data_IF_627760002197
#
_entry.id   IF_627760002197
#
_cell.length_a   1.000
_cell.length_b   1.000
_cell.length_c   1.000
_cell.angle_alpha   90.00
_cell.angle_beta   90.00
_cell.angle_gamma   90.00
#
_symmetry.space_group_name_H-M   'P 1'
#
loop_
_entity.id
_entity.type
_entity.pdbx_description
1 polymer ?
#
# COMPACT_ATOMS: atom_id res chain seq x y z
N UNK A 1 23.79 7.72 -10.87
CA UNK A 1 23.10 6.90 -11.01
C UNK A 1 21.96 7.53 -11.56
N UNK A 2 21.37 6.70 -12.08
CA UNK A 2 19.72 6.74 -12.67
C UNK A 2 19.09 5.77 -11.68
N UNK A 3 18.05 6.07 -11.11
CA UNK A 3 17.24 5.65 -10.24
C UNK A 3 17.06 4.36 -10.58
N UNK A 4 16.92 3.09 -9.92
CA UNK A 4 16.20 1.42 -10.46
C UNK A 4 14.73 2.10 -10.96
N UNK A 5 14.27 1.20 -11.66
CA UNK A 5 12.75 0.78 -11.80
C UNK A 5 12.23 -0.14 -11.42
N UNK A 6 11.62 -0.22 -9.87
CA UNK A 6 11.23 -0.63 -9.27
C UNK A 6 9.69 -1.56 -10.23
N UNK A 7 9.17 -1.01 -10.71
CA UNK A 7 8.05 -0.92 -11.57
C UNK A 7 8.16 -0.34 -13.16
N UNK A 8 8.13 -1.67 -14.12
CA UNK A 8 8.37 -1.23 -15.33
C UNK A 8 7.37 -1.46 -15.97
N UNK A 9 6.09 -1.30 -16.53
CA UNK A 9 5.34 -1.79 -17.76
C UNK A 9 5.54 -1.17 -19.27
N UNK A 10 5.48 -2.09 -20.28
CA UNK A 10 5.63 -1.27 -21.87
C UNK A 10 3.99 -1.85 -22.17
N UNK A 11 3.78 -0.89 -23.03
CA UNK A 11 2.18 -1.85 -23.96
C UNK A 11 0.88 -2.65 -23.06
N UNK A 12 1.09 -2.16 -21.92
CA UNK A 12 0.10 -3.27 -20.62
C UNK A 12 -1.15 -2.65 -21.20
N UNK A 13 -2.10 -3.92 -20.90
CA UNK A 13 -2.96 -3.86 -21.23
C UNK A 13 -3.98 -5.15 -19.47
N UNK A 14 -4.85 -4.62 -19.36
CA UNK A 14 -5.73 -5.62 -18.36
C UNK A 14 -6.89 -5.74 -18.28
N UNK A 15 -7.51 -6.85 -18.03
CA UNK A 15 -9.31 -6.94 -17.90
C UNK A 15 -9.74 -7.18 -16.64
N UNK A 16 -11.20 -6.77 -16.62
CA UNK A 16 -11.87 -7.28 -15.19
C UNK A 16 -12.99 -7.20 -15.10
N UNK A 17 -13.66 -8.77 -15.07
CA UNK A 17 -15.13 -8.68 -15.25
C UNK A 17 -15.28 -8.85 -16.94
N UNK A 18 -14.60 -9.00 -17.53
CA UNK A 18 -14.63 -8.98 -19.18
C UNK A 18 -14.67 -7.83 -19.62
N UNK A 19 -14.50 -6.95 -19.21
CA UNK A 19 -13.98 -5.21 -19.66
C UNK A 19 -12.37 -5.35 -19.40
N UNK A 20 -12.12 -3.99 -20.42
CA UNK A 20 -10.39 -3.24 -20.43
C UNK A 20 -10.93 -2.88 -19.99
N UNK A 21 -9.61 -2.58 -18.57
CA UNK A 21 -9.85 -1.66 -17.24
C UNK A 21 -8.23 -0.40 -17.33
N UNK A 22 -7.52 -0.97 -18.28
CA UNK A 22 -5.82 -0.75 -18.87
C UNK A 22 -5.79 -0.63 -20.23
N UNK A 23 -5.40 0.03 -21.09
CA UNK A 23 -5.20 -0.44 -21.94
C UNK A 23 -4.34 0.44 -22.75
N UNK A 24 -3.11 -0.02 -23.30
CA UNK A 24 -1.50 0.36 -23.82
C UNK A 24 -1.07 1.43 -22.61
N UNK A 25 -1.00 0.97 -21.86
CA UNK A 25 -0.27 1.56 -20.54
C UNK A 25 1.35 1.35 -20.48
N UNK A 26 1.96 2.24 -21.17
CA UNK A 26 3.32 2.53 -20.63
C UNK A 26 3.82 3.48 -19.14
N UNK A 27 4.36 2.55 -17.98
CA UNK A 27 4.71 3.25 -17.19
C UNK A 27 6.29 3.38 -16.29
N UNK A 28 6.81 3.73 -16.27
CA UNK A 28 7.61 3.49 -15.20
C UNK A 28 8.02 4.37 -13.80
N UNK A 29 8.13 3.53 -13.08
CA UNK A 29 8.37 4.19 -11.43
C UNK A 29 9.99 3.77 -11.15
N UNK A 30 10.38 4.67 -9.96
CA UNK A 30 11.81 4.55 -9.44
C UNK A 30 11.76 4.45 -8.62
N UNK A 31 12.64 3.79 -8.14
CA UNK A 31 13.34 3.91 -6.41
C UNK A 31 13.65 5.25 -5.88
N UNK A 32 13.03 5.48 -4.54
CA UNK A 32 13.80 6.89 -4.09
C UNK A 32 12.58 8.08 -4.73
N UNK A 33 12.01 7.76 -5.99
CA UNK A 33 11.31 8.76 -6.38
C UNK A 33 9.93 8.56 -6.31
N UNK A 34 9.35 9.11 -5.01
CA UNK A 34 7.95 9.09 -5.04
C UNK A 34 7.08 10.15 -5.89
N UNK A 35 5.80 9.08 -5.82
CA UNK A 35 5.23 9.03 -6.87
C UNK A 35 3.31 9.73 -6.86
N UNK A 36 2.94 10.40 -7.31
CA UNK A 36 1.45 10.44 -7.98
C UNK A 36 0.54 10.59 -9.10
N UNK A 37 0.14 9.58 -8.87
CA UNK A 37 -1.19 9.27 -10.44
C UNK A 37 -2.24 9.63 -10.06
N UNK A 38 -3.14 10.87 -11.19
CA UNK A 38 -3.87 11.62 -10.85
C UNK A 38 -4.60 11.77 -11.85
N UNK A 39 -5.74 11.21 -11.46
CA UNK A 39 -6.89 11.12 -12.70
C UNK A 39 -7.99 11.02 -12.16
N UNK A 40 -9.53 10.76 -12.69
CA UNK A 40 -10.64 10.94 -12.66
C UNK A 40 -11.41 9.47 -11.96
N UNK A 41 -12.23 9.09 -11.72
CA UNK A 41 -12.97 8.07 -10.83
C UNK A 41 -12.94 6.89 -12.41
N UNK A 42 -12.50 5.74 -12.36
CA UNK A 42 -12.85 5.02 -13.40
C UNK A 42 -11.67 5.26 -14.86
N UNK A 43 -10.69 5.74 -14.03
CA UNK A 43 -9.93 6.25 -14.90
C UNK A 43 -8.35 4.76 -14.92
N UNK A 44 -9.06 3.91 -14.30
CA UNK A 44 -7.90 2.36 -14.24
C UNK A 44 -6.89 2.36 -13.38
N UNK A 45 -6.88 3.81 -12.08
CA UNK A 45 -5.82 4.08 -10.86
C UNK A 45 -5.91 2.82 -9.65
N UNK A 46 -7.00 1.96 -9.64
CA UNK A 46 -7.07 1.45 -8.85
C UNK A 46 -6.40 -0.29 -9.12
N UNK A 47 -6.73 -0.35 -10.66
CA UNK A 47 -6.33 -1.39 -11.53
C UNK A 47 -4.88 -1.32 -11.81
N UNK A 48 -4.35 -0.13 -11.70
CA UNK A 48 -2.25 0.14 -11.40
C UNK A 48 -1.79 -0.56 -10.37
N UNK A 49 -2.78 -0.21 -8.47
CA UNK A 49 -2.60 -0.60 -7.94
C UNK A 49 -2.22 -2.60 -7.81
N UNK A 50 -3.73 -2.89 -8.56
CA UNK A 50 -3.59 -4.00 -8.50
C UNK A 50 -2.83 -5.13 -9.34
N UNK A 51 -2.20 -4.60 -10.38
CA UNK A 51 -0.77 -4.80 -11.11
C UNK A 51 0.42 -4.92 -10.37
N UNK A 52 0.55 -3.97 -9.84
CA UNK A 52 1.30 -3.61 -8.41
C UNK A 52 1.44 -4.65 -8.06
N UNK A 53 0.77 -4.66 -7.04
CA UNK A 53 0.57 -6.02 -6.05
C UNK A 53 0.26 -7.53 -6.23
N UNK A 54 -0.15 -7.96 -8.14
CA UNK A 54 -0.18 -8.70 -8.46
C UNK A 54 -1.83 -9.77 -8.46
N UNK A 55 -2.24 -8.76 -7.90
CA UNK A 55 -4.03 -9.32 -7.90
C UNK A 55 -4.95 -9.33 -9.23
N UNK A 56 -4.00 -8.62 -10.11
CA UNK A 56 -4.05 -8.27 -11.29
C UNK A 56 -3.46 -8.73 -12.38
N UNK A 57 -3.46 -9.07 -13.75
CA UNK A 57 -2.37 -9.71 -14.46
C UNK A 57 -2.63 -8.78 -15.82
N UNK A 58 -2.25 -8.33 -16.10
CA UNK A 58 -1.79 -7.69 -17.63
C UNK A 58 -1.63 -9.31 -18.59
N UNK A 59 -2.57 -8.90 -20.01
CA UNK A 59 -2.78 -9.77 -20.79
C UNK A 59 -1.18 -9.92 -21.53
N UNK A 60 -1.13 -11.02 -21.81
CA UNK A 60 0.27 -11.66 -22.51
C UNK A 60 0.12 -11.19 -24.05
N UNK A 61 1.01 -10.20 -24.78
CA UNK A 61 1.60 -9.87 -25.63
C UNK A 61 3.07 -10.29 -26.20
N UNK A 62 3.41 -9.95 -27.34
CA UNK A 62 4.30 -10.16 -27.76
C UNK A 62 5.34 -9.30 -27.50
N UNK A 63 4.47 -7.35 -27.74
CA UNK A 63 5.35 -6.52 -27.61
C UNK A 63 4.80 -5.70 -26.14
N UNK A 64 4.42 -6.52 -25.45
CA UNK A 64 4.24 -6.00 -23.81
C UNK A 64 4.94 -6.91 -22.61
N UNK A 65 5.60 -6.02 -21.97
CA UNK A 65 6.02 -6.15 -20.51
C UNK A 65 5.46 -5.93 -18.95
N UNK A 66 5.53 -6.77 -18.07
CA UNK A 66 5.80 -5.78 -17.19
C UNK A 66 6.98 -6.97 -15.91
N UNK A 67 7.54 -5.70 -15.67
CA UNK A 67 8.68 -5.91 -14.56
C UNK A 67 9.16 -5.43 -13.36
N UNK A 68 8.75 -6.29 -12.23
CA UNK A 68 8.81 -5.61 -10.90
C UNK A 68 9.98 -6.23 -10.27
N UNK A 69 10.49 -4.77 -9.72
CA UNK A 69 12.34 -5.10 -9.35
C UNK A 69 13.11 -6.06 -10.78
N UNK A 70 13.24 -5.18 -11.80
CA UNK A 70 13.44 -6.08 -12.96
C UNK A 70 13.24 -7.59 -13.52
N UNK A 71 12.48 -8.24 -12.62
CA UNK A 71 12.22 -9.62 -13.16
C UNK A 71 10.67 -9.02 -13.58
N UNK A 72 10.37 -10.28 -14.55
CA UNK A 72 8.91 -10.13 -15.22
C UNK A 72 8.25 -11.55 -13.92
N UNK A 73 8.91 -12.86 -13.49
CA UNK A 73 8.75 -13.62 -12.58
C UNK A 73 8.47 -13.02 -11.51
N UNK A 74 7.68 -12.79 -10.36
CA UNK A 74 7.69 -12.29 -9.07
C UNK A 74 6.60 -13.54 -8.15
N UNK A 75 7.96 -13.55 -7.40
CA UNK A 75 7.13 -14.83 -5.48
C UNK A 75 6.66 -13.65 -5.26
N UNK A 76 5.47 -13.25 -5.01
CA UNK A 76 4.61 -12.83 -4.07
C UNK A 76 4.54 -12.48 -2.75
N UNK A 77 5.30 -13.26 -1.97
CA UNK A 77 5.99 -13.54 -0.63
C UNK A 77 7.05 -12.58 -0.51
N UNK A 78 7.93 -13.01 -1.26
CA UNK A 78 9.34 -11.59 -1.19
C UNK A 78 8.54 -10.26 -1.83
N UNK A 79 7.52 -10.19 -2.82
CA UNK A 79 7.26 -8.71 -3.21
C UNK A 79 6.19 -8.19 -2.11
N UNK A 80 6.00 -8.69 -1.32
CA UNK A 80 5.12 -8.23 -0.46
C UNK A 80 5.86 -7.59 1.18
N UNK A 81 7.24 -8.61 0.67
CA UNK A 81 8.12 -7.46 1.99
C UNK A 81 8.46 -6.42 1.58
N UNK A 82 8.72 -6.25 0.10
CA UNK A 82 9.53 -5.09 -1.09
C UNK A 82 8.35 -4.08 -0.91
N UNK A 83 7.18 -4.03 -1.32
CA UNK A 83 6.06 -3.49 -1.14
C UNK A 83 4.86 -3.24 -0.32
N UNK A 84 4.88 -2.75 0.40
CA UNK A 84 3.62 -2.31 0.86
C UNK A 84 2.65 -1.82 0.69
N UNK A 85 1.16 -2.25 0.81
CA UNK A 85 -0.16 -1.44 -0.30
C UNK A 85 -1.33 -1.50 0.23
N UNK A 86 -1.48 -0.26 0.47
CA UNK A 86 -2.72 0.30 1.09
C UNK A 86 -3.92 0.51 0.60
N UNK A 87 -5.38 -0.18 0.56
CA UNK A 87 -6.02 0.07 -0.61
C UNK A 87 -7.20 0.33 0.79
N UNK A 88 -8.57 0.93 0.44
CA UNK A 88 -10.03 0.51 0.69
C UNK A 88 -10.43 -0.97 0.59
N UNK A 89 -10.15 -1.58 -0.33
CA UNK A 89 -10.61 -3.36 -0.12
C UNK A 89 -9.69 -4.09 1.15
N UNK A 90 -8.62 -3.44 0.88
CA UNK A 90 -7.47 -4.18 1.74
C UNK A 90 -8.35 -3.93 3.86
N UNK A 91 -8.91 -2.67 3.49
CA UNK A 91 -9.49 -2.28 5.24
C UNK A 91 -10.76 -3.06 5.34
N UNK A 92 -11.80 -3.21 4.21
CA UNK A 92 -13.19 -3.91 4.02
C UNK A 92 -13.14 -5.61 4.25
N UNK A 93 -11.73 -5.97 4.37
CA UNK A 93 -11.59 -7.67 4.78
C UNK A 93 -10.99 -7.75 6.04
N UNK A 94 -10.47 -6.14 6.69
CA UNK A 94 -10.24 -6.77 8.47
C UNK A 94 -11.16 -6.58 9.21
N UNK A 95 -11.82 -7.90 10.10
CA UNK A 95 -12.48 -7.97 11.06
C UNK A 95 -12.77 -6.75 11.69
N UNK A 96 -13.61 -6.21 12.36
CA UNK A 96 -14.58 -5.00 13.01
C UNK A 96 -13.77 -5.23 14.41
N UNK A 97 -14.00 -6.46 14.95
CA UNK A 97 -13.33 -7.17 16.29
C UNK A 97 -11.90 -7.08 16.28
N UNK A 98 -11.18 -6.85 15.83
CA UNK A 98 -10.03 -7.09 15.76
C UNK A 98 -8.95 -5.98 16.51
N UNK A 99 -8.55 -5.95 17.63
CA UNK A 99 -7.60 -5.05 17.92
C UNK A 99 -6.47 -4.36 17.03
N UNK A 100 -6.10 -3.35 16.97
CA UNK A 100 -5.49 -2.59 16.51
C UNK A 100 -4.11 -2.75 15.97
N UNK A 101 -3.66 -3.34 17.04
CA UNK A 101 -2.40 -3.89 17.60
C UNK A 101 -2.33 -5.42 16.77
N UNK A 102 -2.84 -6.14 17.00
CA UNK A 102 -3.44 -7.43 16.07
C UNK A 102 -3.18 -6.73 14.47
N UNK A 103 -4.08 -5.88 14.03
CA UNK A 103 -3.99 -5.33 13.08
C UNK A 103 -2.79 -5.52 11.73
N UNK A 104 -2.01 -4.43 12.73
CA UNK A 104 -0.81 -4.27 12.43
C UNK A 104 0.46 -5.75 11.78
N UNK A 105 0.67 -6.42 13.41
CA UNK A 105 0.70 -8.07 13.46
C UNK A 105 0.45 -8.78 12.42
N UNK A 106 -0.97 -9.00 11.97
CA UNK A 106 -0.76 -9.44 11.01
C UNK A 106 -0.54 -9.15 9.40
N UNK A 107 0.25 -7.61 9.19
CA UNK A 107 0.56 -7.57 8.07
C UNK A 107 2.19 -8.51 8.02
N UNK A 108 2.42 -8.81 8.82
CA UNK A 108 3.80 -10.19 8.92
C UNK A 108 3.65 -11.41 8.37
N UNK A 109 2.27 -11.63 8.43
CA UNK A 109 1.63 -12.78 7.98
C UNK A 109 1.03 -13.00 6.61
N UNK A 110 0.29 -11.16 6.24
CA UNK A 110 -0.20 -11.32 5.23
C UNK A 110 -1.66 -11.72 5.64
N UNK A 111 -1.95 -12.09 6.25
CA UNK A 111 -2.78 -12.59 7.50
C UNK A 111 -4.14 -11.48 7.06
N UNK A 112 -5.88 -11.07 7.60
CA UNK A 112 -6.63 -10.32 7.96
C UNK A 112 -6.92 -10.67 9.40
N UNK A 113 -6.31 -11.74 10.04
CA UNK A 113 -6.37 -12.21 11.63
C UNK A 113 -5.39 -13.03 11.64
N UNK A 114 -4.84 -13.01 13.22
CA UNK A 114 -3.96 -14.16 13.60
C UNK A 114 -4.46 -15.54 13.61
N UNK A 115 -4.00 -16.46 12.27
CA UNK A 115 -4.43 -18.41 13.06
C UNK A 115 -3.43 -18.39 14.08
N UNK A 116 -4.38 -20.04 13.99
CA UNK A 116 -3.06 -20.45 15.70
C UNK A 116 -2.07 -20.59 15.52
N UNK A 117 -1.39 -21.25 14.16
CA UNK A 117 0.31 -20.82 14.23
C UNK A 117 1.15 -19.89 13.36
N UNK A 118 0.19 -18.37 14.06
CA UNK A 118 0.74 -16.97 13.75
C UNK A 118 1.18 -16.85 14.82
N UNK A 119 2.30 -16.80 15.71
CA UNK A 119 2.43 -16.21 16.68
C UNK A 119 3.48 -15.21 16.20
N UNK A 120 3.37 -13.63 16.43
CA UNK A 120 4.55 -13.01 16.60
C UNK A 120 5.74 -13.35 17.03
N UNK A 121 7.06 -13.44 17.07
CA UNK A 121 8.45 -13.47 17.34
C UNK A 121 8.61 -12.27 18.96
N UNK A 122 9.23 -12.39 19.50
CA UNK A 122 9.32 -10.96 20.37
C UNK A 122 9.62 -9.62 19.48
N UNK A 123 10.78 -10.16 18.44
CA UNK A 123 11.39 -9.00 17.50
C UNK A 123 10.29 -8.39 17.00
N UNK A 124 9.45 -9.27 16.44
CA UNK A 124 8.23 -9.19 15.38
C UNK A 124 7.04 -8.13 16.25
N UNK A 125 6.75 -8.32 17.50
CA UNK A 125 6.24 -7.56 18.53
C UNK A 125 6.73 -6.08 18.82
N UNK A 126 7.51 -6.53 19.26
CA UNK A 126 8.47 -5.04 19.04
C UNK A 126 8.72 -3.49 18.00
N UNK A 127 8.92 -4.51 17.02
CA UNK A 127 8.78 -4.22 15.74
C UNK A 127 7.23 -3.10 15.66
N UNK A 128 5.95 -4.21 15.53
CA UNK A 128 5.11 -4.05 15.61
C UNK A 128 4.55 -2.76 16.55
N UNK A 129 4.61 -3.01 17.78
CA UNK A 129 4.94 -1.79 18.97
C UNK A 129 5.83 -0.06 18.03
N UNK A 130 6.94 -0.70 18.09
CA UNK A 130 7.36 0.77 17.40
C UNK A 130 6.88 1.89 16.50
N UNK A 131 6.03 0.81 15.04
CA UNK A 131 5.20 1.27 14.66
C UNK A 131 4.15 1.88 14.90
N UNK A 132 3.66 1.44 16.13
CA UNK A 132 2.85 1.54 16.67
C UNK A 132 2.38 3.19 17.32
N UNK A 133 3.80 3.43 17.27
CA UNK A 133 4.45 4.50 18.71
C UNK A 133 4.89 5.44 17.41
N UNK A 134 5.77 5.26 16.71
CA UNK A 134 5.86 6.27 15.37
C UNK A 134 4.65 7.02 14.49
N UNK A 135 3.30 5.84 14.43
CA UNK A 135 2.54 6.60 13.95
C UNK A 135 1.31 6.92 14.51
N UNK A 136 1.84 7.79 15.95
CA UNK A 136 1.01 7.89 17.13
C UNK A 136 0.02 7.52 17.48
N UNK A 137 -0.16 5.99 17.88
CA UNK A 137 -1.73 4.90 17.56
C UNK A 137 -1.43 4.78 18.71
N UNK A 138 -0.70 4.52 19.53
CA UNK A 138 -0.49 4.02 21.30
C UNK A 138 -1.69 4.34 22.00
N UNK A 139 -2.63 5.23 21.80
CA UNK A 139 -3.92 5.38 22.94
C UNK A 139 -4.84 4.45 22.03
N UNK A 140 -4.84 4.01 21.18
CA UNK A 140 -5.92 3.14 20.36
C UNK A 140 -5.51 1.11 20.08
N UNK A 141 -4.22 1.18 20.67
CA UNK A 141 -3.54 -0.13 20.07
C UNK A 141 -4.85 -1.05 20.52
N UNK A 142 -4.65 -1.26 21.80
CA UNK A 142 -5.85 -2.34 22.30
C UNK A 142 -7.45 -2.14 21.84
N UNK A 143 -8.16 -0.90 20.93
CA UNK A 143 -9.03 -0.85 20.44
C UNK A 143 -9.56 -1.86 19.54
N UNK A 144 -10.96 -2.19 18.97
CA UNK A 144 -11.41 -2.63 18.07
C UNK A 144 -11.25 -2.07 16.83
N UNK A 145 -10.70 -2.19 15.58
CA UNK A 145 -10.63 -1.98 14.59
C UNK A 145 -11.93 -1.22 14.29
N UNK A 146 -13.24 -1.30 14.43
CA UNK A 146 -14.60 -0.82 13.89
C UNK A 146 -14.92 0.42 14.72
N UNK A 147 -14.22 0.62 15.96
CA UNK A 147 -14.26 1.99 16.87
C UNK A 147 -13.69 2.63 16.40
N UNK A 148 -12.75 2.48 15.43
CA UNK A 148 -11.68 3.70 15.09
C UNK A 148 -11.99 4.64 13.76
N UNK A 149 -11.60 5.81 14.55
CA UNK A 149 -11.80 6.46 13.13
C UNK A 149 -11.21 5.95 12.20
N UNK A 150 -11.77 6.91 10.92
CA UNK A 150 -11.20 6.55 9.28
C UNK A 150 -9.66 6.75 9.19
N UNK A 151 -9.51 8.12 10.07
CA UNK A 151 -7.95 8.62 10.21
C UNK A 151 -6.97 8.10 10.71
N UNK A 152 -7.72 7.21 11.84
CA UNK A 152 -6.65 6.31 12.68
C UNK A 152 -6.89 5.25 11.74
N UNK A 153 -7.61 4.04 11.49
CA UNK A 153 -7.28 2.99 10.68
C UNK A 153 -6.54 3.48 9.25
N UNK A 154 -6.77 4.49 9.05
CA UNK A 154 -5.66 4.86 7.49
C UNK A 154 -4.34 5.01 8.47
N UNK A 155 -4.10 5.12 8.71
CA UNK A 155 -2.28 5.05 9.78
C UNK A 155 -2.42 3.63 10.26
N UNK A 156 -3.51 3.10 10.81
CA UNK A 156 -3.08 1.71 11.37
C UNK A 156 -3.12 0.90 10.18
N UNK A 157 -3.19 0.63 9.09
CA UNK A 157 -3.02 0.45 7.44
C UNK A 157 -2.02 0.31 7.24
N UNK A 158 -1.31 2.03 7.46
CA UNK A 158 -0.17 2.19 6.87
C UNK A 158 1.21 1.50 8.12
N UNK A 159 0.43 1.61 9.32
CA UNK A 159 1.61 0.80 10.27
C UNK A 159 1.49 -0.93 9.61
N UNK A 160 0.58 -1.52 9.40
CA UNK A 160 0.41 -2.79 9.14
C UNK A 160 1.28 -2.76 7.81
N UNK A 161 1.58 -1.88 6.24
CA UNK A 161 2.08 -2.09 5.63
C UNK A 161 3.88 -2.05 5.51
N UNK A 162 4.25 -1.66 6.92
CA UNK A 162 5.13 -1.08 6.99
C UNK A 162 6.49 -1.99 7.64
N UNK A 163 5.20 -3.40 8.45
CA UNK A 163 6.03 -4.42 8.90
C UNK A 163 7.12 -4.98 8.43
N UNK A 164 7.33 -4.94 7.24
CA UNK A 164 8.72 -5.74 6.62
C UNK A 164 9.73 -4.53 6.59
N UNK A 165 9.27 -3.03 6.59
CA UNK A 165 10.35 -2.02 6.31
C UNK A 165 10.51 -2.06 4.53
N UNK A 166 9.05 -1.92 3.80
CA UNK A 166 9.51 -1.85 2.78
C UNK A 166 9.66 -1.10 2.00
N UNK A 167 10.89 -1.11 0.87
CA UNK A 167 10.80 -0.19 -0.35
C UNK A 167 10.48 0.81 -0.68
N UNK A 168 8.74 0.25 -1.03
CA UNK A 168 7.99 1.12 -1.47
C UNK A 168 6.74 1.02 -0.70
N UNK A 169 5.83 2.24 -0.45
CA UNK A 169 4.38 1.92 0.17
C UNK A 169 3.62 2.69 -1.20
N UNK A 170 2.62 1.66 -1.35
CA UNK A 170 1.74 1.81 -2.57
C UNK A 170 0.26 2.22 -2.16
N UNK A 171 -0.05 3.78 -2.26
CA UNK A 171 -1.85 3.60 -1.93
C UNK A 171 -2.90 4.04 -2.22
N UNK A 172 -3.96 3.59 -2.11
CA UNK A 172 -4.94 3.73 -3.41
C UNK A 172 -6.01 4.71 -2.04
N UNK A 173 -6.04 5.90 -2.99
CA UNK A 173 -6.57 6.70 -2.35
C UNK A 173 -6.96 7.45 -0.33
N UNK A 174 -5.66 7.26 -0.34
CA UNK A 174 -5.45 7.19 0.87
C UNK A 174 -6.02 8.75 2.18
N UNK A 175 -6.44 9.44 1.51
CA UNK A 175 -7.51 10.87 1.86
C UNK A 175 -8.40 10.51 1.29
N UNK A 176 -9.27 9.63 1.09
CA UNK A 176 -10.63 9.32 0.87
C UNK A 176 -11.51 9.33 2.54
N UNK A 177 -12.31 10.06 2.34
CA UNK A 177 -13.11 10.59 3.46
C UNK A 177 -13.01 10.49 5.06
N UNK A 178 -11.62 11.40 4.93
CA UNK A 178 -10.69 12.04 6.02
C UNK A 178 -11.14 13.55 5.90
N UNK A 179 -11.49 13.82 7.47
CA UNK A 179 -11.44 15.50 7.31
C UNK A 179 -10.05 15.77 7.51
N UNK A 180 -9.78 17.63 7.14
CA UNK A 180 -8.81 18.06 7.41
C UNK A 180 -7.78 18.29 8.19
N UNK A 181 -7.99 17.47 9.82
CA UNK A 181 -7.15 17.07 10.22
C UNK A 181 -6.25 16.02 10.20
N UNK A 182 -7.46 15.21 9.93
CA UNK A 182 -7.18 13.85 9.58
C UNK A 182 -5.92 13.66 8.24
N UNK A 183 -6.61 14.46 7.20
CA UNK A 183 -5.78 14.61 6.05
C UNK A 183 -4.01 15.23 6.23
N UNK A 184 -4.17 16.21 6.82
CA UNK A 184 -3.05 16.49 7.36
C UNK A 184 -2.18 16.03 8.24
N UNK A 185 -2.74 15.06 9.03
CA UNK A 185 -1.92 14.16 9.53
C UNK A 185 -1.46 12.99 8.95
N UNK A 186 -1.82 12.84 8.01
CA UNK A 186 -1.80 11.77 7.12
C UNK A 186 -0.32 12.06 5.95
N UNK A 187 -0.47 13.08 5.41
CA UNK A 187 0.51 13.66 4.98
C UNK A 187 2.01 14.01 5.50
N UNK A 188 1.45 14.59 6.47
CA UNK A 188 2.74 14.67 7.29
C UNK A 188 3.48 13.02 7.82
N UNK A 189 2.65 12.26 8.34
CA UNK A 189 3.30 10.70 8.37
C UNK A 189 4.02 10.46 6.74
N UNK A 190 3.18 10.39 5.81
CA UNK A 190 3.75 10.07 4.27
C UNK A 190 5.44 11.36 4.14
N UNK A 191 4.86 12.27 4.26
CA UNK A 191 6.38 13.15 4.10
C UNK A 191 7.47 12.57 4.86
N UNK A 192 7.26 11.85 6.36
CA UNK A 192 8.56 11.61 7.30
C UNK A 192 8.64 10.30 6.42
N UNK A 193 8.03 9.33 6.15
CA UNK A 193 8.09 7.96 5.83
C UNK A 193 9.28 8.44 4.47
N UNK A 194 9.00 9.29 3.33
CA UNK A 194 9.76 9.83 2.83
C UNK A 194 10.87 10.24 2.54
N UNK A 195 11.31 10.81 3.91
CA UNK A 195 12.10 11.82 4.49
C UNK A 195 13.23 10.16 4.78
N UNK A 196 12.57 9.21 5.35
CA UNK A 196 13.26 8.14 5.74
C UNK A 196 13.84 7.30 4.53
N UNK A 197 13.08 7.75 3.65
CA UNK A 197 14.00 6.80 2.33
C UNK A 197 12.69 5.87 1.75
N UNK A 198 11.53 5.60 2.34
CA UNK A 198 10.49 5.16 1.50
C UNK A 198 9.53 6.05 0.29
N UNK A 199 10.05 4.61 -1.04
CA UNK A 199 9.45 5.78 -1.90
C UNK A 199 7.56 5.37 -1.78
N UNK A 200 6.89 6.57 -2.00
CA UNK A 200 5.47 6.66 -1.75
C UNK A 200 5.24 6.38 -3.21
N UNK A 201 4.52 5.84 -3.69
CA UNK A 201 3.20 5.76 -4.93
C UNK A 201 1.79 6.13 -3.91
N UNK A 202 1.53 7.25 -4.92
CA UNK A 202 -0.22 8.08 -4.19
C UNK A 202 -0.77 7.68 -5.44
N UNK A 203 -1.96 7.09 -5.32
CA UNK A 203 -3.33 7.17 -6.57
C UNK A 203 -4.41 7.90 -5.58
N UNK A 204 -4.47 8.71 -6.70
CA UNK A 204 -5.53 9.70 -5.94
C UNK A 204 -6.29 10.76 -7.01
N UNK A 205 -7.28 11.00 -7.10
CA UNK A 205 -8.35 12.29 -7.63
C UNK A 205 -8.24 13.65 -7.19
N UNK A 206 -7.63 13.98 -5.74
CA UNK A 206 -7.66 15.17 -5.25
C UNK A 206 -6.09 15.69 -5.34
N UNK A 207 -5.90 16.76 -5.88
CA UNK A 207 -4.54 17.66 -6.31
C UNK A 207 -4.62 18.16 -4.88
N UNK A 208 -5.05 18.71 -3.85
CA UNK A 208 -4.98 19.40 -2.19
C UNK A 208 -4.44 18.11 -1.03
N UNK A 209 -4.15 16.54 -1.63
CA UNK A 209 -3.44 15.46 -1.09
C UNK A 209 -2.06 14.80 -1.69
N UNK A 210 -1.61 15.79 -2.48
CA UNK A 210 -0.21 15.14 -2.98
C UNK A 210 0.73 15.40 -2.05
N UNK A 211 1.65 14.48 -1.69
CA UNK A 211 2.51 14.34 -0.99
C UNK A 211 3.50 15.23 -1.90
N UNK A 212 4.30 16.30 -1.50
CA UNK A 212 5.53 17.31 -2.30
C UNK A 212 7.13 16.12 -1.96
#
# INVERSE_FOLDING_TARGET
MTPEAWFDIEDGEAWLGGAPVLQSLSLQLRLGESTTVLGPNGAGKSSLVKLIDRSLHPIVKPTAHLRLFGSSTVNLWLLRQRVGVVTSELEQRIPPGCPAREVVQCGLFGSMRLGRDQVPTTAQRDLSDSLIQQLDLQSIAEQRFGMLSDGQKRRLLIARALVHDPEVLVLDEPSRALDLKACHQLLNTLRQLCRQGTTVVQVTHRIDTIVP
#
